data_IF_265397657728
#
_entry.id   IF_265397657728
#
_cell.length_a   1.000
_cell.length_b   1.000
_cell.length_c   1.000
_cell.angle_alpha   90.00
_cell.angle_beta   90.00
_cell.angle_gamma   90.00
#
_symmetry.space_group_name_H-M   'P 1'
#
loop_
_entity.id
_entity.type
_entity.pdbx_description
1 polymer ?
#
# COMPACT_ATOMS: atom_id res chain seq x y z
N UNK A 1 3.09 21.87 -6.22
CA UNK A 1 3.30 21.70 -4.43
C UNK A 1 4.01 20.68 -4.96
N UNK A 2 5.18 20.52 -4.99
CA UNK A 2 6.04 19.30 -4.88
C UNK A 2 6.15 18.57 -3.49
N UNK A 3 5.62 16.94 -3.74
CA UNK A 3 5.51 15.96 -3.17
C UNK A 3 7.10 15.80 -2.99
N UNK A 4 7.37 16.68 -1.80
CA UNK A 4 9.35 16.09 -1.38
C UNK A 4 9.20 14.80 -0.40
N UNK A 5 9.46 13.92 -1.50
CA UNK A 5 9.55 12.83 -0.67
C UNK A 5 10.72 12.55 0.33
N UNK A 6 10.54 12.25 1.55
CA UNK A 6 11.71 12.26 2.70
C UNK A 6 12.38 10.89 2.39
N UNK A 7 13.28 11.48 2.92
CA UNK A 7 14.73 10.55 3.11
C UNK A 7 14.18 9.00 4.10
N UNK A 8 13.37 9.40 5.05
CA UNK A 8 12.72 8.45 5.51
C UNK A 8 11.78 7.43 4.89
N UNK A 9 11.41 8.53 3.46
CA UNK A 9 10.22 7.70 3.36
C UNK A 9 10.49 6.55 2.09
N UNK A 10 11.80 7.35 1.33
CA UNK A 10 12.75 6.54 0.28
C UNK A 10 13.34 5.00 0.85
N UNK A 11 14.02 5.51 2.09
CA UNK A 11 14.46 4.25 3.12
C UNK A 11 13.83 3.24 3.09
N UNK A 12 12.49 3.73 3.48
CA UNK A 12 11.46 3.01 3.65
C UNK A 12 11.07 2.00 2.57
N UNK A 13 10.85 2.44 1.83
CA UNK A 13 10.51 1.87 0.39
C UNK A 13 11.51 1.15 -0.38
N UNK A 14 12.92 1.26 -0.01
CA UNK A 14 13.75 0.56 -0.36
C UNK A 14 14.05 -0.96 0.45
N UNK A 15 13.92 -0.61 1.65
CA UNK A 15 13.69 -1.83 2.65
C UNK A 15 12.80 -2.63 1.88
N UNK A 16 11.44 -2.06 2.16
CA UNK A 16 10.45 -3.05 0.81
C UNK A 16 10.97 -3.86 -0.24
N UNK A 17 11.60 -3.24 -1.25
CA UNK A 17 11.89 -3.82 -2.30
C UNK A 17 13.13 -4.73 -2.30
N UNK A 18 13.56 -4.49 -1.09
CA UNK A 18 14.81 -5.87 -0.68
C UNK A 18 14.15 -6.86 0.31
N UNK A 19 12.74 -6.58 0.36
CA UNK A 19 12.42 -8.01 1.37
C UNK A 19 11.59 -8.06 0.55
N UNK A 20 10.56 -7.87 -0.41
CA UNK A 20 9.47 -8.55 -1.76
C UNK A 20 10.47 -9.62 -2.31
N UNK A 21 9.69 -10.60 -2.18
CA UNK A 21 10.03 -12.25 -2.82
C UNK A 21 10.21 -11.95 -4.17
N UNK A 22 11.68 -12.17 -5.12
CA UNK A 22 11.62 -12.12 -6.50
C UNK A 22 11.20 -13.38 -7.11
N UNK A 23 9.77 -13.42 -7.71
CA UNK A 23 8.97 -14.46 -8.40
C UNK A 23 8.10 -15.22 -7.54
N UNK A 24 7.16 -14.78 -8.33
CA UNK A 24 5.47 -15.67 -7.60
C UNK A 24 5.18 -15.94 -6.60
N UNK A 25 4.72 -14.90 -5.79
CA UNK A 25 3.33 -14.93 -4.94
C UNK A 25 2.90 -13.83 -4.75
N UNK A 26 1.98 -13.31 -5.56
CA UNK A 26 1.30 -12.02 -5.42
C UNK A 26 0.68 -11.87 -4.10
N UNK A 27 0.56 -12.62 -3.47
CA UNK A 27 -0.34 -12.64 -2.30
C UNK A 27 0.82 -12.03 -1.26
N UNK A 28 2.23 -12.45 -1.47
CA UNK A 28 3.02 -12.01 -0.92
C UNK A 28 3.16 -10.76 -0.69
N UNK A 29 3.29 -10.03 -1.88
CA UNK A 29 3.64 -8.57 -2.56
C UNK A 29 2.66 -8.32 -1.21
N UNK A 30 1.07 -8.76 -1.74
CA UNK A 30 0.07 -7.76 -1.05
C UNK A 30 -0.16 -7.75 0.28
N UNK A 31 0.53 -8.91 1.47
CA UNK A 31 0.86 -9.26 2.58
C UNK A 31 2.03 -8.11 2.99
N UNK A 32 2.98 -7.72 2.23
CA UNK A 32 3.72 -6.68 2.66
C UNK A 32 3.89 -5.47 2.63
N UNK A 33 3.04 -5.13 1.33
CA UNK A 33 2.31 -3.70 1.15
C UNK A 33 1.31 -3.23 1.93
N UNK A 34 0.34 -4.13 2.70
CA UNK A 34 -0.50 -3.69 3.48
C UNK A 34 0.37 -3.03 4.70
N UNK A 35 1.44 -3.91 5.16
CA UNK A 35 1.92 -3.90 6.17
C UNK A 35 2.65 -2.25 6.65
N UNK A 36 3.04 -1.99 5.35
CA UNK A 36 3.50 -0.65 5.30
C UNK A 36 2.63 0.51 4.94
N UNK A 37 1.52 0.53 4.06
CA UNK A 37 0.57 1.16 4.23
C UNK A 37 -0.34 1.58 5.55
N UNK A 38 -0.38 0.10 6.39
CA UNK A 38 -0.75 0.40 7.97
C UNK A 38 0.08 1.29 8.76
N UNK A 39 1.67 0.95 8.33
CA UNK A 39 2.21 2.19 9.35
C UNK A 39 2.62 3.30 9.05
N UNK A 40 2.07 3.49 7.77
CA UNK A 40 1.88 5.01 7.31
C UNK A 40 0.81 5.71 7.84
N UNK A 41 -0.82 4.67 8.21
CA UNK A 41 -1.90 5.41 8.36
C UNK A 41 -1.36 5.51 10.62
N UNK A 42 -0.90 4.37 10.62
CA UNK A 42 -0.45 4.56 12.56
C UNK A 42 0.59 5.66 12.53
N UNK A 43 1.60 6.28 11.73
CA UNK A 43 2.20 7.18 11.75
C UNK A 43 0.87 8.62 11.62
N UNK A 44 0.09 8.75 10.49
CA UNK A 44 -0.28 9.79 10.29
C UNK A 44 -1.70 10.12 11.85
N UNK A 45 -1.53 9.26 12.52
CA UNK A 45 -2.96 8.91 13.58
C UNK A 45 -1.94 9.38 15.08
N UNK A 46 -1.14 8.90 15.05
CA UNK A 46 0.16 9.37 15.93
C UNK A 46 0.76 10.90 15.96
N UNK A 47 1.22 11.35 14.87
CA UNK A 47 1.01 12.38 14.50
C UNK A 47 0.25 13.55 14.89
N UNK A 48 -0.97 13.30 14.94
CA UNK A 48 -2.29 14.54 14.56
C UNK A 48 -2.92 14.40 16.15
N UNK A 49 -2.91 13.14 16.90
CA UNK A 49 -3.67 13.24 18.27
C UNK A 49 -3.03 13.56 19.42
N UNK A 50 -3.44 14.40 20.06
CA UNK A 50 -3.00 15.27 21.23
C UNK A 50 -2.21 14.34 22.44
N UNK A 51 -2.38 13.39 22.31
CA UNK A 51 -2.05 12.10 23.05
C UNK A 51 -3.02 10.46 22.15
N UNK A 52 -1.97 10.58 21.66
CA UNK A 52 -1.52 8.79 21.45
C UNK A 52 -2.08 7.82 22.03
N UNK A 53 -1.00 7.47 22.95
CA UNK A 53 -0.75 6.85 24.21
C UNK A 53 -2.42 6.43 24.60
N UNK A 54 -3.30 6.50 24.83
CA UNK A 54 -4.76 6.60 24.93
C UNK A 54 -5.08 5.32 24.18
N UNK A 55 -4.76 5.55 22.67
CA UNK A 55 -5.21 4.69 21.44
C UNK A 55 -4.20 3.33 21.54
N UNK A 56 -2.99 3.07 22.07
CA UNK A 56 -2.09 1.97 21.99
C UNK A 56 -3.01 1.01 22.42
N UNK A 57 -3.98 0.70 23.57
CA UNK A 57 -4.22 -0.76 24.11
C UNK A 57 -5.60 -0.87 23.58
N UNK A 58 -6.43 0.67 22.72
CA UNK A 58 -7.66 0.32 22.25
C UNK A 58 -7.66 -1.04 21.09
N UNK A 59 -7.06 -1.43 20.87
CA UNK A 59 -7.06 -2.63 19.40
C UNK A 59 -7.82 -2.30 18.50
N UNK A 60 -7.35 -1.42 17.94
CA UNK A 60 -7.70 -0.90 16.51
C UNK A 60 -7.67 -1.01 15.40
N UNK A 61 -8.22 -1.78 14.80
CA UNK A 61 -8.73 -2.68 13.51
C UNK A 61 -8.48 -1.56 12.29
N UNK A 62 -7.11 -2.11 11.50
CA UNK A 62 -6.39 -1.62 10.33
C UNK A 62 -7.76 -0.45 9.39
N UNK A 63 -8.80 -1.18 9.43
CA UNK A 63 -10.34 -0.63 8.57
C UNK A 63 -10.62 0.83 9.52
N UNK A 64 -10.56 0.91 10.80
CA UNK A 64 -11.38 1.50 12.16
C UNK A 64 -10.04 2.94 11.82
N UNK A 65 -8.78 2.41 11.69
CA UNK A 65 -7.83 3.28 11.88
C UNK A 65 -7.54 4.09 10.33
N UNK A 66 -7.59 3.25 9.38
CA UNK A 66 -7.93 3.67 8.32
C UNK A 66 -8.90 5.05 7.99
N UNK A 67 -10.00 4.80 8.68
CA UNK A 67 -11.23 6.35 8.82
C UNK A 67 -10.76 7.13 9.75
N UNK A 68 -10.30 6.65 11.08
CA UNK A 68 -9.42 7.40 12.02
C UNK A 68 -8.76 8.61 11.27
N UNK A 69 -6.96 8.02 10.32
CA UNK A 69 -6.95 8.59 9.69
C UNK A 69 -7.42 9.91 8.77
N UNK A 70 -8.30 8.82 8.09
CA UNK A 70 -9.11 9.90 6.60
C UNK A 70 -9.95 11.26 7.56
N UNK A 71 -10.33 11.36 8.82
CA UNK A 71 -10.74 12.29 9.42
C UNK A 71 -10.12 13.25 10.09
N UNK A 72 -8.58 12.75 10.04
CA UNK A 72 -7.83 14.15 9.74
C UNK A 72 -7.96 15.10 8.57
N UNK A 73 -8.80 14.89 7.42
CA UNK A 73 -8.27 15.50 6.02
C UNK A 73 -10.21 15.77 5.61
N UNK A 74 -10.06 17.05 4.52
CA UNK A 74 -11.36 17.53 4.42
C UNK A 74 -11.88 16.28 3.54
N UNK A 75 -13.16 16.11 3.19
CA UNK A 75 -13.65 15.39 2.44
C UNK A 75 -13.89 14.98 1.15
N UNK A 76 -12.72 15.87 0.86
CA UNK A 76 -12.38 16.36 -0.80
C UNK A 76 -11.18 15.79 -0.90
N UNK A 77 -10.47 15.69 0.23
CA UNK A 77 -8.66 15.41 0.03
C UNK A 77 -8.62 14.02 -1.10
N UNK A 78 -8.57 14.05 -1.85
CA UNK A 78 -7.95 12.67 -2.54
C UNK A 78 -9.03 11.15 -2.00
N UNK A 79 -10.28 11.57 -2.85
CA UNK A 79 -11.22 10.69 -2.38
C UNK A 79 -10.91 9.18 -2.89
N UNK A 80 -10.31 9.26 -3.92
CA UNK A 80 -9.69 7.71 -4.18
C UNK A 80 -8.79 7.12 -3.15
N UNK A 81 -8.33 7.52 -2.68
CA UNK A 81 -6.86 7.19 -1.59
C UNK A 81 -8.00 6.29 -0.81
N UNK A 82 -8.58 7.05 0.00
CA UNK A 82 -9.64 5.95 1.40
C UNK A 82 -10.15 5.02 0.64
N UNK A 83 -10.97 4.98 -0.25
CA UNK A 83 -11.28 3.67 -1.11
C UNK A 83 -10.53 2.95 -1.33
N UNK A 84 -9.41 3.02 -2.16
CA UNK A 84 -7.93 2.10 -2.48
C UNK A 84 -7.72 1.51 -1.07
N UNK A 85 -7.56 1.98 -0.15
CA UNK A 85 -6.66 1.70 1.25
C UNK A 85 -8.23 0.54 1.51
N UNK A 86 -9.36 0.81 1.69
CA UNK A 86 -10.09 0.05 2.16
C UNK A 86 -10.37 -0.92 1.04
N UNK A 87 -10.15 -0.83 0.07
CA UNK A 87 -10.29 -2.14 -0.81
C UNK A 87 -8.77 -3.09 -0.38
N UNK A 88 -7.86 -2.75 -0.46
CA UNK A 88 -6.67 -3.25 0.16
C UNK A 88 -6.64 -4.18 1.37
N UNK A 89 -7.08 -3.54 2.33
CA UNK A 89 -7.36 -3.81 3.58
C UNK A 89 -8.76 -5.44 3.53
N UNK A 90 -9.53 -4.79 2.74
CA UNK A 90 -10.65 -6.39 2.35
C UNK A 90 -9.85 -7.32 1.67
N UNK A 91 -9.03 -7.32 0.56
CA UNK A 91 -8.05 -7.83 -0.36
C UNK A 91 -7.33 -8.79 0.58
N UNK A 92 -6.37 -8.06 1.58
CA UNK A 92 -5.42 -8.67 2.74
C UNK A 92 -6.37 -9.13 3.76
N UNK A 93 -7.66 -9.23 3.82
CA UNK A 93 -8.49 -9.96 4.65
C UNK A 93 -8.47 -11.28 4.23
N UNK A 94 -9.32 -11.36 2.25
CA UNK A 94 -9.47 -12.74 1.22
C UNK A 94 -7.98 -13.01 1.29
N UNK A 95 -6.99 -12.46 1.23
CA UNK A 95 -5.55 -13.30 1.18
C UNK A 95 -5.51 -14.08 2.67
N UNK A 96 -5.75 -13.69 3.85
CA UNK A 96 -5.28 -14.31 5.12
C UNK A 96 -6.19 -15.04 5.48
N UNK A 97 -7.51 -15.50 5.27
CA UNK A 97 -8.62 -16.29 5.27
C UNK A 97 -8.70 -17.52 3.80
N UNK A 98 -8.17 -17.38 2.58
CA UNK A 98 -8.26 -18.01 1.57
C UNK A 98 -6.94 -18.72 1.21
N UNK A 99 -6.92 -19.92 1.70
CA UNK A 99 -5.40 -20.83 1.13
C UNK A 99 -6.10 -21.00 -0.49
N UNK A 100 -6.85 -21.36 -0.81
CA UNK A 100 -7.91 -21.96 -1.77
C UNK A 100 -8.44 -21.13 -2.54
N UNK A 101 -7.50 -20.75 -4.31
CA UNK A 101 -7.51 -19.70 -4.90
C UNK A 101 -8.84 -19.68 -6.21
N UNK A 102 -10.00 -19.13 -5.61
CA UNK A 102 -10.94 -18.77 -6.44
C UNK A 102 -11.33 -17.25 -6.19
N UNK A 103 -11.14 -16.32 -7.71
CA UNK A 103 -11.59 -14.80 -7.61
C UNK A 103 -10.33 -13.71 -7.34
N UNK A 104 -9.37 -14.08 -6.82
CA UNK A 104 -8.10 -13.48 -6.39
C UNK A 104 -7.41 -12.67 -7.29
N UNK A 105 -7.25 -13.00 -8.32
CA UNK A 105 -7.06 -12.40 -9.86
C UNK A 105 -8.00 -10.89 -9.96
N UNK A 106 -8.60 -11.42 -10.22
CA UNK A 106 -10.82 -10.57 -10.62
C UNK A 106 -10.09 -8.95 -9.14
N UNK A 107 -9.87 -9.64 -7.93
CA UNK A 107 -9.90 -8.77 -6.99
C UNK A 107 -8.71 -7.65 -7.03
N UNK A 108 -7.84 -8.30 -7.19
CA UNK A 108 -5.72 -7.27 -7.59
C UNK A 108 -6.30 -6.61 -8.77
N UNK A 109 -6.83 -6.94 -9.48
CA UNK A 109 -7.29 -6.31 -10.90
C UNK A 109 -8.30 -5.01 -10.96
N UNK A 110 -9.49 -5.27 -9.78
CA UNK A 110 -10.63 -4.11 -9.47
C UNK A 110 -9.51 -3.31 -8.65
N UNK A 111 -8.46 -3.73 -7.55
CA UNK A 111 -7.79 -2.41 -6.87
C UNK A 111 -6.85 -1.71 -7.92
N UNK A 112 -6.08 -2.47 -8.85
CA UNK A 112 -5.33 -1.65 -9.57
C UNK A 112 -6.36 -0.56 -10.42
N UNK A 113 -7.00 -1.17 -10.69
CA UNK A 113 -7.76 -0.32 -11.82
C UNK A 113 -8.73 1.29 -10.80
N UNK A 114 -8.50 0.70 -9.60
CA UNK A 114 -8.93 2.16 -8.55
C UNK A 114 -7.79 3.00 -8.81
N UNK A 115 -6.55 2.76 -9.19
CA UNK A 115 -5.82 3.97 -8.98
C UNK A 115 -5.76 4.67 -10.23
N UNK A 116 -5.95 5.94 -10.46
CA UNK A 116 -5.89 6.91 -11.36
C UNK A 116 -4.65 6.48 -12.08
N UNK A 117 -4.30 5.69 -13.51
CA UNK A 117 -3.08 5.64 -13.65
C UNK A 117 -2.52 7.12 -14.65
N UNK A 118 -3.25 7.95 -14.40
CA UNK A 118 -2.97 9.38 -15.22
C UNK A 118 -2.31 10.50 -14.19
N UNK A 119 -1.68 9.70 -13.19
CA UNK A 119 -0.65 10.98 -12.80
C UNK A 119 1.14 10.58 -12.75
N UNK A 120 1.17 9.46 -13.59
CA UNK A 120 2.68 9.03 -13.99
C UNK A 120 3.08 9.37 -15.25
N UNK A 121 2.67 10.20 -16.23
CA UNK A 121 3.33 10.56 -17.30
C UNK A 121 4.00 11.94 -16.93
N UNK A 122 5.40 11.38 -16.17
CA UNK A 122 6.18 12.32 -16.65
C UNK A 122 7.61 11.87 -16.40
N UNK A 123 8.05 11.06 -16.59
CA UNK A 123 9.73 10.43 -16.69
C UNK A 123 9.70 9.57 -15.40
N UNK A 124 9.38 8.06 -16.58
CA UNK A 124 10.04 6.84 -16.00
C UNK A 124 9.32 5.88 -16.84
N UNK A 125 10.41 5.77 -18.42
CA UNK A 125 10.34 4.73 -19.19
C UNK A 125 10.76 3.58 -18.07
N UNK A 126 10.37 2.90 -17.74
CA UNK A 126 10.28 1.67 -17.41
C UNK A 126 10.75 0.51 -18.52
N UNK A 127 11.84 0.77 -19.01
CA UNK A 127 12.80 0.36 -19.78
C UNK A 127 13.27 -1.26 -19.37
N UNK A 128 13.21 -1.33 -18.30
CA UNK A 128 13.95 -2.33 -17.44
C UNK A 128 13.24 -3.57 -17.02
N UNK A 129 12.53 -3.84 -17.46
CA UNK A 129 11.45 -5.33 -17.68
C UNK A 129 11.64 -6.22 -18.81
N UNK A 130 12.67 -6.09 -19.83
CA UNK A 130 13.34 -6.77 -20.89
C UNK A 130 14.22 -7.12 -19.99
N UNK A 131 14.30 -8.80 -20.09
CA UNK A 131 15.78 -9.72 -19.69
C UNK A 131 15.81 -10.35 -21.07
N UNK A 132 16.82 -10.02 -21.95
CA UNK A 132 17.41 -10.37 -22.98
C UNK A 132 18.58 -11.70 -22.73
N UNK A 133 18.63 -12.45 -22.44
CA UNK A 133 19.65 -13.14 -22.90
C UNK A 133 20.28 -14.09 -22.34
N UNK A 134 21.02 -15.09 -20.88
CA UNK A 134 21.93 -15.72 -20.86
C UNK A 134 22.10 -16.35 -22.40
N UNK A 135 24.30 -15.31 -22.35
CA UNK A 135 24.65 -16.18 -23.42
C UNK A 135 25.77 -16.54 -22.74
N UNK A 136 25.99 -18.27 -22.73
CA UNK A 136 27.07 -18.79 -22.33
C UNK A 136 28.61 -18.32 -23.26
N UNK A 137 29.27 -18.16 -22.57
CA UNK A 137 31.31 -17.64 -23.30
C UNK A 137 31.91 -17.82 -22.26
#
# INVERSE_FOLDING_TARGET
MEIEVNKKQIYAFRRFLKLLPHGKETELVLLKGHLLIEEQIYKIIDERLINPSALKDARITSYQAICLAQSFFPSDFKPWLWGALIKLNSLRNKVAHNIELSGMNDSIDHFVNSYPWGHSETEDKVAAFEHPGIKDG
#
